data_IF_550443625784
#
_entry.id   IF_550443625784
#
_cell.length_a   1.000
_cell.length_b   1.000
_cell.length_c   1.000
_cell.angle_alpha   90.00
_cell.angle_beta   90.00
_cell.angle_gamma   90.00
#
_symmetry.space_group_name_H-M   'P 1'
#
loop_
_entity.id
_entity.type
_entity.pdbx_description
1 polymer ?
#
# COMPACT_ATOMS: atom_id res chain seq x y z
N UNK A 1 -22.54 10.22 -4.76
CA UNK A 1 -22.24 10.99 -4.12
C UNK A 1 -21.60 12.38 -4.29
N UNK A 2 -20.95 12.87 -5.42
CA UNK A 2 -20.35 13.73 -5.57
C UNK A 2 -21.52 14.30 -7.08
N UNK A 3 -22.52 14.03 -7.43
CA UNK A 3 -23.38 15.11 -8.28
C UNK A 3 -23.56 15.84 -8.41
N UNK A 4 -22.83 16.98 -9.64
CA UNK A 4 -22.92 18.35 -9.59
C UNK A 4 -22.43 18.97 -8.81
N UNK A 5 -20.71 18.16 -8.06
CA UNK A 5 -20.37 19.20 -7.42
C UNK A 5 -19.20 19.37 -8.47
N UNK A 6 -18.88 19.27 -9.43
CA UNK A 6 -17.89 20.27 -10.02
C UNK A 6 -18.49 20.75 -11.19
N UNK A 7 -19.40 22.22 -11.27
CA UNK A 7 -19.68 22.87 -12.45
C UNK A 7 -18.47 23.66 -13.30
N UNK A 8 -18.59 23.08 -14.31
CA UNK A 8 -17.87 24.62 -15.56
C UNK A 8 -18.08 25.26 -15.45
N UNK A 9 -18.97 26.18 -14.35
CA UNK A 9 -18.74 27.96 -14.09
C UNK A 9 -18.59 27.89 -13.08
N UNK A 10 -18.16 26.88 -12.12
CA UNK A 10 -17.19 27.60 -11.04
C UNK A 10 -15.89 27.17 -11.28
N UNK A 11 -14.68 27.13 -9.63
CA UNK A 11 -13.80 26.71 -9.51
C UNK A 11 -13.49 25.09 -9.45
N UNK A 12 -13.84 23.97 -10.85
CA UNK A 12 -14.10 22.92 -10.32
C UNK A 12 -12.51 22.53 -10.00
N UNK A 13 -11.52 22.70 -10.48
CA UNK A 13 -10.51 21.95 -10.19
C UNK A 13 -10.07 22.67 -8.49
N UNK A 14 -10.67 23.20 -8.13
CA UNK A 14 -9.67 23.32 -6.55
C UNK A 14 -11.00 22.55 -5.77
N UNK A 15 -12.19 23.10 -6.46
CA UNK A 15 -12.96 21.87 -5.66
C UNK A 15 -12.47 20.24 -5.31
N UNK A 16 -11.87 19.69 -6.91
CA UNK A 16 -11.95 18.47 -7.25
C UNK A 16 -10.21 18.15 -5.78
N UNK A 17 -9.59 19.54 -6.10
CA UNK A 17 -8.54 18.96 -5.02
C UNK A 17 -8.74 19.00 -3.75
N UNK A 18 -9.50 19.46 -3.21
CA UNK A 18 -10.07 19.49 -1.87
C UNK A 18 -11.22 18.23 -1.53
N UNK A 19 -11.70 17.46 -2.44
CA UNK A 19 -12.49 16.68 -2.01
C UNK A 19 -11.81 15.36 -2.21
N UNK A 20 -10.36 15.42 -2.78
CA UNK A 20 -9.19 14.03 -2.66
C UNK A 20 -8.30 14.39 -1.42
N UNK A 21 -8.07 15.90 -1.16
CA UNK A 21 -7.73 15.64 0.59
C UNK A 21 -8.55 15.29 1.64
N UNK A 22 -9.94 15.55 1.45
CA UNK A 22 -11.24 15.01 2.48
C UNK A 22 -11.05 13.08 2.14
N UNK A 23 -10.88 12.67 1.38
CA UNK A 23 -10.72 11.70 0.91
C UNK A 23 -9.45 10.85 1.49
N UNK A 24 -8.21 11.41 0.97
CA UNK A 24 -6.92 10.76 1.78
C UNK A 24 -7.13 11.21 3.20
N UNK A 25 -7.52 11.64 4.27
CA UNK A 25 -7.32 12.11 5.32
C UNK A 25 -8.76 10.72 5.63
N UNK A 26 -9.62 10.17 5.01
CA UNK A 26 -10.59 9.33 5.60
C UNK A 26 -9.80 7.94 5.80
N UNK A 27 -9.85 7.39 6.87
CA UNK A 27 -9.49 5.88 7.28
C UNK A 27 -10.50 5.06 6.84
N UNK A 28 -10.24 4.39 5.48
CA UNK A 28 -11.59 3.21 5.03
C UNK A 28 -10.65 2.14 4.40
N UNK A 29 -11.11 0.78 4.41
CA UNK A 29 -10.57 -0.40 4.15
C UNK A 29 -10.45 -0.10 1.82
N UNK A 30 -9.23 -0.72 1.50
CA UNK A 30 -8.90 -0.73 0.43
C UNK A 30 -10.23 -1.11 -0.36
N UNK A 31 -11.35 -2.19 -0.82
CA UNK A 31 -11.98 -2.01 -1.49
C UNK A 31 -13.22 -0.56 -1.36
N UNK A 32 -13.31 0.39 -0.38
CA UNK A 32 -14.00 1.23 -0.08
C UNK A 32 -13.40 2.17 -0.66
N UNK A 33 -11.96 2.27 -0.33
CA UNK A 33 -11.02 3.63 -0.91
C UNK A 33 -11.55 3.40 -2.48
N UNK A 34 -11.39 2.01 -3.50
CA UNK A 34 -11.36 1.84 -4.49
C UNK A 34 -12.60 2.78 -5.39
N UNK A 35 -13.16 1.70 -4.68
CA UNK A 35 -14.73 2.83 -5.40
C UNK A 35 -15.15 3.93 -4.68
N UNK A 36 -14.39 4.66 -4.03
CA UNK A 36 -14.71 6.09 -3.83
C UNK A 36 -13.65 7.17 -4.50
N UNK A 37 -12.84 6.40 -4.94
CA UNK A 37 -11.60 7.12 -5.95
C UNK A 37 -12.72 6.83 -7.50
N UNK A 38 -13.22 5.62 -7.67
CA UNK A 38 -13.82 6.06 -9.28
C UNK A 38 -14.71 6.54 -9.05
N UNK A 39 -15.89 6.61 -8.32
CA UNK A 39 -16.46 7.34 -8.20
C UNK A 39 -16.56 8.91 -8.18
N UNK A 40 -15.30 9.30 -7.54
CA UNK A 40 -14.58 10.91 -7.39
C UNK A 40 -14.33 11.24 -9.00
N UNK A 41 -13.54 10.17 -9.53
CA UNK A 41 -12.74 10.53 -10.81
C UNK A 41 -13.93 10.25 -12.12
N UNK A 42 -15.10 9.25 -11.97
CA UNK A 42 -16.45 9.52 -12.87
C UNK A 42 -17.10 10.75 -12.59
N UNK A 43 -17.28 11.27 -11.78
CA UNK A 43 -18.13 12.62 -11.10
C UNK A 43 -17.45 13.58 -11.93
N UNK A 44 -16.11 13.44 -11.87
CA UNK A 44 -15.10 14.83 -12.37
C UNK A 44 -15.62 14.74 -14.31
N UNK A 45 -14.94 13.55 -14.98
CA UNK A 45 -15.34 13.32 -15.97
C UNK A 45 -16.41 13.79 -16.55
N UNK A 46 -17.54 13.02 -15.91
CA UNK A 46 -19.08 13.35 -16.76
C UNK A 46 -19.52 15.16 -16.20
N UNK A 47 -18.93 15.53 -15.28
CA UNK A 47 -19.70 16.46 -15.16
C UNK A 47 -18.53 18.22 -15.77
N UNK A 48 -17.24 17.83 -16.25
CA UNK A 48 -16.78 18.83 -16.74
C UNK A 48 -16.00 18.44 -18.18
N UNK A 49 -16.04 16.96 -18.49
CA UNK A 49 -15.58 16.69 -19.76
C UNK A 49 -13.94 16.37 -19.91
N UNK A 50 -13.43 16.58 -18.98
CA UNK A 50 -11.82 17.08 -18.98
C UNK A 50 -11.19 15.96 -18.30
N UNK A 51 -9.81 15.43 -18.42
CA UNK A 51 -9.49 14.78 -17.42
C UNK A 51 -8.26 15.92 -16.26
N UNK A 52 -8.67 15.24 -14.97
CA UNK A 52 -7.81 15.57 -13.87
C UNK A 52 -6.26 16.06 -14.10
N UNK A 53 -6.22 17.17 -13.32
CA UNK A 53 -4.80 17.16 -13.11
C UNK A 53 -3.63 16.24 -12.62
N UNK A 54 -2.82 15.68 -12.66
CA UNK A 54 -1.77 14.87 -12.43
C UNK A 54 -1.78 14.87 -10.96
N UNK A 55 -0.94 15.95 -10.39
CA UNK A 55 -1.14 16.15 -9.06
C UNK A 55 -2.17 15.14 -8.00
N UNK A 56 -3.34 15.64 -8.33
CA UNK A 56 -4.39 14.99 -7.35
C UNK A 56 -4.38 13.80 -7.40
N UNK A 57 -3.96 13.07 -9.23
CA UNK A 57 -4.04 11.88 -9.41
C UNK A 57 -3.66 11.17 -8.69
N UNK A 58 -2.05 11.68 -8.59
CA UNK A 58 -0.98 10.89 -7.63
C UNK A 58 -1.23 10.85 -6.08
N UNK A 59 -1.96 11.72 -5.58
CA UNK A 59 -2.57 11.58 -4.45
C UNK A 59 -3.66 10.37 -4.04
N UNK A 60 -4.56 10.30 -5.04
CA UNK A 60 -5.16 8.94 -5.39
C UNK A 60 -4.48 7.89 -5.47
N UNK A 61 -3.85 7.36 -5.83
CA UNK A 61 -3.28 6.36 -6.36
C UNK A 61 -2.50 6.22 -4.85
N UNK A 62 -1.52 6.93 -4.08
CA UNK A 62 -0.81 6.90 -2.98
C UNK A 62 -2.06 6.20 -2.02
N UNK A 63 -3.64 7.01 -1.96
CA UNK A 63 -4.25 6.15 -1.04
C UNK A 63 -4.59 4.96 -1.24
N UNK A 64 -4.71 4.55 -2.65
CA UNK A 64 -5.09 3.11 -3.02
C UNK A 64 -4.21 2.05 -2.16
N UNK A 65 -2.60 2.75 -2.31
CA UNK A 65 -1.56 1.72 -2.31
C UNK A 65 -1.04 2.05 -0.91
N UNK A 66 -1.29 2.95 -0.04
CA UNK A 66 -0.91 3.25 1.29
C UNK A 66 -0.96 1.68 2.32
N UNK A 67 -1.83 1.11 2.27
CA UNK A 67 -2.02 0.03 3.10
C UNK A 67 -1.35 -1.74 2.61
N UNK A 68 -0.87 -1.61 1.15
CA UNK A 68 0.08 -2.63 0.39
C UNK A 68 1.07 -2.12 0.98
N UNK A 69 1.73 -1.27 0.82
CA UNK A 69 3.12 -0.55 0.73
C UNK A 69 3.64 -0.62 2.59
N UNK A 70 2.34 -0.24 3.26
CA UNK A 70 2.37 -0.16 4.78
C UNK A 70 2.73 -1.57 5.67
N UNK A 71 2.26 -2.74 4.40
CA UNK A 71 2.19 -3.91 5.02
C UNK A 71 3.47 -4.52 5.36
N UNK A 72 3.98 -5.15 6.34
CA UNK A 72 5.60 -5.74 6.57
C UNK A 72 5.73 -6.90 7.22
N UNK A 73 4.01 -7.73 6.96
CA UNK A 73 4.23 -8.86 7.15
C UNK A 73 5.09 -9.60 6.47
N UNK A 74 6.21 -10.78 7.01
CA UNK A 74 6.71 -11.79 6.48
C UNK A 74 6.49 -12.57 5.53
N UNK A 75 5.23 -13.47 6.07
CA UNK A 75 4.91 -14.32 5.20
C UNK A 75 3.73 -13.77 4.28
N UNK A 76 3.89 -12.85 3.32
CA UNK A 76 3.16 -11.71 2.31
C UNK A 76 3.51 -13.30 1.28
N UNK A 77 4.63 -13.48 0.85
CA UNK A 77 4.72 -14.81 -0.55
C UNK A 77 4.07 -16.16 -0.53
N UNK A 78 3.47 -16.41 0.88
CA UNK A 78 2.40 -17.42 1.16
C UNK A 78 1.43 -16.81 1.37
N UNK A 79 0.62 -15.93 1.81
CA UNK A 79 -0.38 -15.67 1.65
C UNK A 79 -1.01 -15.00 0.41
N UNK A 80 -0.58 -14.16 -0.90
CA UNK A 80 -0.72 -13.63 -1.75
C UNK A 80 -0.14 -14.21 -2.80
N UNK A 81 -0.87 -13.88 -3.86
CA UNK A 81 -0.34 -14.74 -4.89
C UNK A 81 0.52 -13.48 -6.20
N UNK A 82 0.07 -11.98 -5.67
CA UNK A 82 1.28 -11.23 -5.74
C UNK A 82 1.36 -10.00 -5.11
N UNK A 83 2.20 -10.41 -3.95
CA UNK A 83 3.13 -9.40 -2.62
C UNK A 83 3.90 -8.55 -3.52
N UNK A 84 3.79 -7.46 -2.55
CA UNK A 84 4.89 -5.95 -2.75
C UNK A 84 5.30 -6.24 -1.42
N UNK A 85 6.88 -6.50 -1.98
CA UNK A 85 8.04 -6.42 -0.81
C UNK A 85 8.50 -5.20 -0.83
N UNK A 86 8.78 -5.09 0.04
CA UNK A 86 9.76 -3.97 0.35
C UNK A 86 11.50 -4.14 0.46
N UNK A 87 12.07 -2.93 0.34
CA UNK A 87 13.64 -3.09 -0.09
C UNK A 87 13.98 -3.94 1.33
N UNK A 88 13.52 -4.03 2.29
CA UNK A 88 14.00 -4.72 3.41
C UNK A 88 13.64 -6.07 3.45
N UNK A 89 12.41 -6.35 3.04
CA UNK A 89 11.86 -7.80 3.17
C UNK A 89 12.34 -8.34 1.71
N UNK A 90 13.03 -7.74 0.63
CA UNK A 90 13.81 -8.08 -0.29
C UNK A 90 15.43 -8.32 0.22
N UNK A 91 16.04 -8.01 0.76
CA UNK A 91 17.38 -7.82 1.25
C UNK A 91 17.43 -9.27 2.55
N UNK A 92 16.31 -9.33 3.39
CA UNK A 92 16.28 -10.38 4.24
C UNK A 92 15.77 -11.73 3.27
N UNK A 93 14.99 -11.57 2.75
CA UNK A 93 14.70 -12.63 1.67
C UNK A 93 16.28 -13.27 0.74
N UNK A 94 16.85 -12.62 0.48
CA UNK A 94 17.80 -12.62 -0.52
C UNK A 94 19.44 -13.64 0.50
N UNK A 95 19.16 -12.81 1.70
CA UNK A 95 20.17 -13.26 2.70
C UNK A 95 19.80 -14.59 3.06
N UNK A 96 18.24 -15.67 2.95
CA UNK A 96 18.29 -16.66 3.57
C UNK A 96 18.40 -17.71 2.14
N UNK A 97 17.86 -17.07 0.87
CA UNK A 97 18.14 -17.80 -0.49
C UNK A 97 19.78 -17.57 -0.95
N UNK A 98 20.38 -17.01 -1.01
CA UNK A 98 21.65 -16.89 -1.55
C UNK A 98 22.63 -17.97 -0.30
N UNK A 99 22.90 -19.29 -0.90
CA UNK A 99 23.98 -20.23 -0.11
C UNK A 99 25.41 -18.96 0.25
N UNK A 100 25.24 -19.44 1.30
CA UNK A 100 26.52 -18.90 1.93
C UNK A 100 28.16 -19.94 1.40
N UNK A 101 28.98 -18.59 0.87
CA UNK A 101 30.25 -19.73 0.00
C UNK A 101 30.80 -20.72 1.14
N UNK A 102 30.66 -20.84 2.02
CA UNK A 102 31.02 -21.50 3.23
C UNK A 102 30.66 -22.78 3.47
N UNK A 103 30.91 -23.84 3.14
CA UNK A 103 30.75 -25.60 3.47
C UNK A 103 30.80 -25.66 4.86
N UNK A 104 31.43 -24.89 5.61
CA UNK A 104 31.72 -25.17 6.65
C UNK A 104 30.56 -24.81 7.96
N UNK A 105 29.35 -24.01 7.33
CA UNK A 105 27.93 -24.14 7.95
C UNK A 105 27.41 -25.12 8.07
N UNK A 106 27.76 -26.04 7.26
CA UNK A 106 26.94 -27.52 7.36
C UNK A 106 27.78 -28.62 8.36
N UNK A 107 29.03 -27.95 8.84
CA UNK A 107 29.84 -28.75 9.55
C UNK A 107 29.26 -28.91 11.29
N UNK A 108 28.83 -27.36 11.27
CA UNK A 108 29.01 -26.90 12.69
C UNK A 108 27.16 -27.17 13.16
N UNK A 109 26.75 -28.63 12.60
CA UNK A 109 25.58 -28.98 13.94
C UNK A 109 25.76 -29.35 14.76
N UNK A 110 26.70 -28.76 15.88
CA UNK A 110 26.53 -29.09 17.45
C UNK A 110 26.52 -28.44 18.06
N UNK A 111 25.61 -27.64 18.55
CA UNK A 111 24.89 -26.38 19.98
C UNK A 111 25.41 -25.18 19.62
N UNK A 112 24.55 -24.39 19.11
CA UNK A 112 25.11 -22.72 19.28
C UNK A 112 24.19 -22.89 20.59
N UNK A 113 24.50 -21.89 21.69
CA UNK A 113 23.50 -21.55 23.31
C UNK A 113 22.75 -20.46 22.48
N UNK A 114 21.24 -21.14 23.38
CA UNK A 114 20.08 -19.83 22.62
C UNK A 114 20.11 -18.85 23.17
N UNK A 115 20.38 -18.05 22.47
CA UNK A 115 20.38 -16.43 22.77
C UNK A 115 18.72 -16.45 23.15
N UNK A 116 18.01 -16.06 24.26
CA UNK A 116 16.69 -15.34 24.95
C UNK A 116 16.25 -14.59 23.66
N UNK A 117 15.62 -14.92 22.97
CA UNK A 117 15.15 -13.34 22.02
C UNK A 117 13.53 -13.81 22.59
N UNK A 118 13.62 -11.92 22.94
CA UNK A 118 12.28 -11.43 23.54
C UNK A 118 11.25 -11.28 21.90
N UNK A 119 10.43 -12.61 22.29
CA UNK A 119 9.56 -12.45 20.82
C UNK A 119 8.65 -11.18 21.46
N UNK A 120 9.30 -9.96 20.55
CA UNK A 120 7.81 -9.11 19.85
C UNK A 120 6.71 -10.01 18.94
N UNK A 121 5.63 -10.30 19.07
CA UNK A 121 4.70 -11.05 18.73
C UNK A 121 4.11 -9.86 17.70
N UNK A 122 4.31 -9.01 16.91
CA UNK A 122 3.34 -8.17 16.32
C UNK A 122 2.09 -8.80 15.67
N UNK A 123 0.90 -9.04 16.29
CA UNK A 123 -0.19 -9.71 15.94
C UNK A 123 -0.61 -8.93 14.40
N UNK A 124 -0.46 -10.24 13.48
CA UNK A 124 -1.18 -9.75 12.10
C UNK A 124 -2.26 -9.78 12.33
N UNK A 125 -3.13 -8.74 12.38
CA UNK A 125 -4.67 -8.49 11.99
C UNK A 125 -5.31 -9.01 11.16
N UNK A 126 -5.83 -10.02 11.14
CA UNK A 126 -6.35 -10.60 10.35
C UNK A 126 -7.96 -9.47 10.19
N UNK A 127 -8.13 -9.25 9.05
CA UNK A 127 -9.37 -8.88 8.49
C UNK A 127 -10.06 -10.21 7.93
#
# INVERSE_FOLDING_TARGET
MYDGKFSKDSDYKTAFTEAVKELTAKEMPMPWRIKAVDDLCEAYVNQTGELPDTKPLEWLANCILKDDLADKCPDKVTRQEYPFLSDGQVKVRNKRETPRPDLSYYSYCKTFPKKDKRRRHNKCSSL
#
